data_IF_692306572084
#
_entry.id   IF_692306572084
#
_cell.length_a   1.000
_cell.length_b   1.000
_cell.length_c   1.000
_cell.angle_alpha   90.00
_cell.angle_beta   90.00
_cell.angle_gamma   90.00
#
_symmetry.space_group_name_H-M   'P 1'
#
loop_
_entity.id
_entity.type
_entity.pdbx_description
1 polymer ?
#
# COMPACT_ATOMS: atom_id res chain seq x y z
N UNK A 1 -23.08 6.04 0.43
CA UNK A 1 -22.10 6.04 0.85
C UNK A 1 -20.93 5.39 1.12
N UNK A 2 -20.02 6.14 1.34
CA UNK A 2 -18.20 5.53 0.62
C UNK A 2 -17.98 4.29 1.85
N UNK A 3 -18.03 3.48 1.79
CA UNK A 3 -17.48 2.63 2.78
C UNK A 3 -16.04 2.03 1.81
N UNK A 4 -15.47 3.23 2.85
CA UNK A 4 -13.69 3.18 2.40
C UNK A 4 -13.40 1.77 3.14
N UNK A 5 -13.20 0.93 2.18
CA UNK A 5 -13.22 -0.22 2.92
C UNK A 5 -12.03 -0.77 3.56
N UNK A 6 -12.26 -1.23 4.96
CA UNK A 6 -10.65 -1.13 5.52
C UNK A 6 -10.42 -2.76 4.94
N UNK A 7 -9.12 -2.64 5.27
CA UNK A 7 -8.02 -4.11 4.60
C UNK A 7 -7.28 -4.65 5.78
N UNK A 8 -7.03 -5.59 5.62
CA UNK A 8 -5.66 -5.70 6.60
C UNK A 8 -4.65 -6.47 5.58
N UNK A 9 -3.49 -5.74 5.51
CA UNK A 9 -2.33 -5.96 4.78
C UNK A 9 -1.17 -6.89 6.02
N UNK A 10 -0.47 -6.99 5.37
CA UNK A 10 1.17 -7.30 6.23
C UNK A 10 1.84 -6.20 6.50
N UNK A 11 1.84 -6.22 7.73
CA UNK A 11 3.12 -5.12 8.44
C UNK A 11 4.49 -4.49 7.19
N UNK A 12 4.79 -5.18 6.79
CA UNK A 12 5.79 -5.00 5.57
C UNK A 12 5.37 -4.84 4.35
N UNK A 13 4.27 -4.59 4.17
CA UNK A 13 3.61 -4.03 3.01
C UNK A 13 3.33 -2.82 3.08
N UNK A 14 3.31 -2.01 4.04
CA UNK A 14 3.00 -0.88 4.43
C UNK A 14 4.50 0.14 4.21
N UNK A 15 4.37 1.61 2.98
CA UNK A 15 5.35 2.19 2.75
C UNK A 15 4.92 3.71 3.29
N UNK A 16 5.49 4.50 4.46
CA UNK A 16 5.92 5.25 4.70
C UNK A 16 6.26 6.87 3.52
N UNK A 17 5.68 7.46 2.85
CA UNK A 17 6.52 8.24 1.92
C UNK A 17 5.87 9.57 2.05
N UNK A 18 6.79 10.79 1.98
CA UNK A 18 5.87 12.01 1.95
C UNK A 18 4.72 12.64 2.69
N UNK A 19 4.77 11.74 4.21
CA UNK A 19 3.99 11.90 5.00
C UNK A 19 2.44 11.06 4.62
N UNK A 20 2.32 10.11 3.77
CA UNK A 20 1.29 9.51 3.17
C UNK A 20 1.78 7.65 3.36
N UNK A 21 0.88 7.13 3.75
CA UNK A 21 1.19 5.28 3.63
C UNK A 21 1.14 5.28 2.25
N UNK A 22 1.34 4.29 1.98
CA UNK A 22 1.59 3.11 0.26
C UNK A 22 1.41 2.05 0.58
N UNK A 23 0.61 1.47 -0.43
CA UNK A 23 0.68 0.08 -0.73
C UNK A 23 1.08 -0.14 -2.01
N UNK A 24 2.42 -1.62 -2.61
CA UNK A 24 2.20 -1.56 -3.75
C UNK A 24 1.10 -2.81 -4.52
N UNK A 25 0.30 -2.22 -4.96
CA UNK A 25 -0.95 -3.41 -5.66
C UNK A 25 -0.30 -3.74 -6.81
N UNK A 26 -0.70 -4.98 -7.23
CA UNK A 26 -0.08 -5.85 -8.02
C UNK A 26 -1.26 -6.23 -9.30
N UNK A 27 -0.65 -5.61 -10.31
CA UNK A 27 -1.33 -5.25 -11.78
C UNK A 27 -0.43 -6.19 -13.00
N UNK A 28 -1.63 -6.44 -13.34
CA UNK A 28 -1.14 -7.48 -15.07
C UNK A 28 0.50 -6.66 -15.42
N UNK A 29 0.18 -5.06 -15.95
CA UNK A 29 1.18 -4.41 -16.21
C UNK A 29 2.38 -4.27 -14.64
N UNK A 30 2.37 -4.81 -13.74
CA UNK A 30 3.53 -4.33 -12.82
C UNK A 30 3.12 -4.18 -11.38
N UNK A 31 3.29 -3.18 -11.08
CA UNK A 31 2.90 -2.87 -9.18
C UNK A 31 2.29 -0.82 -9.56
N UNK A 32 1.18 -0.66 -9.15
CA UNK A 32 0.43 0.24 -8.60
C UNK A 32 0.78 0.89 -7.74
N UNK A 33 1.30 1.92 -7.17
CA UNK A 33 1.25 2.81 -5.55
C UNK A 33 0.18 3.26 -5.63
N UNK A 34 -0.74 2.62 -4.48
CA UNK A 34 -1.76 3.11 -3.91
C UNK A 34 -1.59 3.81 -2.55
N UNK A 35 -2.33 4.77 -2.60
CA UNK A 35 -2.27 5.67 -1.17
C UNK A 35 -3.00 5.61 -0.19
N UNK A 36 -2.65 4.75 1.05
CA UNK A 36 -4.11 4.46 2.04
C UNK A 36 -3.75 5.06 3.44
N UNK A 37 -4.44 5.13 3.58
CA UNK A 37 -4.45 5.83 5.50
C UNK A 37 -4.58 4.33 6.61
N UNK A 38 -3.36 4.52 7.36
CA UNK A 38 -2.94 3.86 8.13
C UNK A 38 -4.25 4.00 9.54
N UNK A 39 -5.00 3.18 9.64
CA UNK A 39 -6.10 2.98 10.58
C UNK A 39 -5.30 2.31 12.15
N UNK A 40 -4.52 1.04 11.86
CA UNK A 40 -3.90 1.10 12.92
C UNK A 40 -2.75 -0.44 12.31
N UNK A 41 -1.94 -0.15 13.52
CA UNK A 41 -0.94 -1.18 13.02
C UNK A 41 -0.56 -1.98 14.31
N UNK A 42 0.29 -3.31 14.27
CA UNK A 42 0.58 -4.29 14.79
C UNK A 42 2.13 -4.90 14.01
N UNK A 43 2.71 -5.56 14.73
CA UNK A 43 4.06 -6.34 14.33
C UNK A 43 3.95 -7.28 13.39
N UNK A 44 2.79 -7.76 13.34
CA UNK A 44 2.61 -8.73 12.21
C UNK A 44 1.87 -8.40 10.80
N UNK A 45 0.77 -7.41 11.05
CA UNK A 45 0.08 -7.06 9.80
C UNK A 45 -0.68 -5.22 10.13
N UNK A 46 -1.42 -4.66 9.23
CA UNK A 46 -1.40 -3.58 9.17
C UNK A 46 -3.13 -3.42 8.53
N UNK A 47 -4.06 -2.31 9.76
CA UNK A 47 -5.33 -2.08 9.55
C UNK A 47 -5.32 -0.90 8.24
N UNK A 48 -5.23 -0.52 7.04
CA UNK A 48 -5.65 0.53 6.26
C UNK A 48 -7.07 0.11 5.76
N UNK A 49 -7.18 1.73 5.14
CA UNK A 49 -7.96 2.18 4.50
C UNK A 49 -7.82 2.62 3.15
N UNK A 50 -8.83 2.42 1.59
CA UNK A 50 -7.94 3.01 0.12
C UNK A 50 -8.46 2.08 -0.38
N UNK A 51 -8.67 2.65 -1.68
CA UNK A 51 -9.11 1.90 -2.94
C UNK A 51 -8.45 0.52 -3.38
N UNK A 52 -8.65 -0.18 -2.59
CA UNK A 52 -7.81 -1.60 -2.52
C UNK A 52 -9.05 -2.53 -2.95
N UNK A 53 -9.35 -3.82 -3.25
CA UNK A 53 -10.35 -4.95 -3.37
C UNK A 53 -9.88 -6.28 -3.02
N UNK A 54 -10.72 -6.92 -2.56
CA UNK A 54 -10.63 -8.15 -2.21
C UNK A 54 -10.17 -8.70 -3.55
N UNK A 55 -9.38 -10.30 -3.38
CA UNK A 55 -8.63 -10.72 -4.04
C UNK A 55 -6.92 -9.87 -4.52
N UNK A 56 -6.72 -8.58 -4.44
CA UNK A 56 -5.45 -7.70 -4.97
C UNK A 56 -4.55 -8.42 -4.32
N UNK A 57 -3.41 -8.38 -4.60
CA UNK A 57 -2.41 -8.47 -4.13
C UNK A 57 -0.97 -7.37 -3.76
N UNK A 58 -0.71 -7.38 -2.47
CA UNK A 58 0.15 -6.29 -2.38
C UNK A 58 1.62 -6.96 -2.78
N UNK A 59 2.53 -6.62 -2.49
CA UNK A 59 4.15 -6.64 -2.64
C UNK A 59 5.01 -6.68 -0.84
N UNK A 60 5.40 -7.54 -0.25
CA UNK A 60 5.70 -7.56 0.40
C UNK A 60 7.30 -7.58 0.51
N UNK A 61 7.99 -7.37 -0.57
CA UNK A 61 9.43 -7.50 -1.13
C UNK A 61 9.37 -6.79 -2.20
N UNK A 62 11.14 -6.42 -2.25
CA UNK A 62 11.44 -5.28 -3.38
C UNK A 62 11.45 -4.06 -3.24
N UNK A 63 10.43 -3.80 -1.76
CA UNK A 63 9.82 -2.52 -1.73
C UNK A 63 10.63 -1.17 -1.90
N UNK A 64 11.59 -1.39 -1.79
CA UNK A 64 12.85 0.06 -1.89
C UNK A 64 12.76 0.31 -3.28
N UNK A 65 13.21 -0.85 -4.34
CA UNK A 65 12.66 -0.20 -5.68
C UNK A 65 11.49 0.03 -5.78
N UNK A 66 10.84 -0.27 -5.63
CA UNK A 66 9.49 0.00 -5.90
C UNK A 66 8.82 1.66 -4.98
N UNK A 67 9.35 2.00 -4.52
CA UNK A 67 9.46 3.10 -3.45
C UNK A 67 10.51 4.40 -4.32
N UNK A 68 11.48 3.81 -5.13
CA UNK A 68 12.26 4.70 -5.80
C UNK A 68 11.88 5.12 -7.02
N UNK A 69 11.08 4.13 -7.60
CA UNK A 69 9.72 4.39 -8.77
C UNK A 69 8.72 5.52 -8.39
N UNK A 70 7.83 5.32 -7.46
CA UNK A 70 7.07 6.30 -6.56
C UNK A 70 7.68 7.65 -6.53
N UNK A 71 9.28 7.76 -6.04
CA UNK A 71 9.98 8.90 -5.68
C UNK A 71 10.26 9.99 -6.66
N UNK A 72 10.68 9.29 -8.15
CA UNK A 72 10.84 9.37 -9.18
C UNK A 72 9.55 10.13 -9.81
N UNK A 73 8.55 9.50 -9.48
CA UNK A 73 7.00 9.84 -10.49
C UNK A 73 6.66 10.48 -9.50
N UNK A 74 6.92 11.11 -8.27
CA UNK A 74 5.90 12.15 -7.17
C UNK A 74 6.61 13.73 -7.43
N UNK A 75 8.63 13.40 -8.54
CA UNK A 75 8.98 14.60 -8.74
C UNK A 75 8.80 15.82 -8.80
#
# INVERSE_FOLDING_TARGET
>A
GGDASQWRVSADALVNFKNHNWVFVRSPEGFVATPVTLLSETPQSASVQGALKAGERVATRGLLTLLAELAEAER
#
